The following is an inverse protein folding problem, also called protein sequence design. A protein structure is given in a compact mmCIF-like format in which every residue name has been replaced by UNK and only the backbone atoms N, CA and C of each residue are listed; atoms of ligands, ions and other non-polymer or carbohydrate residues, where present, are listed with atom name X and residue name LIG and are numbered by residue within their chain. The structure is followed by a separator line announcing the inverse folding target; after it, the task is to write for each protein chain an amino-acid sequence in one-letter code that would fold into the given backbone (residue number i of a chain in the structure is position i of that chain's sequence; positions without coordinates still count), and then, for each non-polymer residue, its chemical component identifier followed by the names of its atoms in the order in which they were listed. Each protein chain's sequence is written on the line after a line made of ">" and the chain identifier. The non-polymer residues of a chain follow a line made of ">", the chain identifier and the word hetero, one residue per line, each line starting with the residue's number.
data_IF_270156257663
#
_entry.id   IF_270156257663
#
_cell.length_a   1.000
_cell.length_b   1.000
_cell.length_c   1.000
_cell.angle_alpha   90.00
_cell.angle_beta   90.00
_cell.angle_gamma   90.00
#
_symmetry.space_group_name_H-M   'P 1'
#
loop_
_entity.id
_entity.type
_entity.pdbx_description
1 polymer ?
#
# COMPACT_ATOMS: atom_id res chain seq x y z
N UNK A 1 20.00 7.20 36.99
CA UNK A 1 21.32 8.49 35.98
C UNK A 1 20.90 7.90 34.73
N UNK A 2 21.64 6.93 34.86
CA UNK A 2 22.43 5.45 34.03
C UNK A 2 21.70 5.38 32.96
N UNK A 3 20.43 4.92 33.59
CA UNK A 3 19.46 4.02 33.12
C UNK A 3 18.58 4.53 32.27
N UNK A 4 18.00 5.93 32.15
CA UNK A 4 17.18 6.96 31.54
C UNK A 4 18.07 7.12 30.19
N UNK A 5 19.50 7.72 30.10
CA UNK A 5 20.24 7.76 29.26
C UNK A 5 20.12 6.91 27.98
N UNK A 6 20.14 5.23 28.75
CA UNK A 6 19.95 3.82 28.06
C UNK A 6 19.24 4.02 26.89
N UNK A 7 17.60 4.60 27.98
CA UNK A 7 16.65 3.97 27.37
C UNK A 7 16.29 5.00 26.30
N UNK A 8 16.66 6.23 26.10
CA UNK A 8 16.80 7.17 25.33
C UNK A 8 17.81 6.97 24.24
N UNK A 9 18.59 6.46 24.42
CA UNK A 9 19.65 5.51 23.03
C UNK A 9 18.83 5.20 22.28
N UNK A 10 18.09 4.30 23.06
CA UNK A 10 17.15 3.27 21.86
C UNK A 10 15.57 4.14 21.28
N UNK A 11 15.66 5.17 21.88
CA UNK A 11 14.42 5.35 21.45
C UNK A 11 14.35 6.03 20.15
N UNK A 12 15.35 6.62 19.99
CA UNK A 12 15.18 7.82 18.53
C UNK A 12 15.97 6.53 17.14
N UNK A 13 16.01 4.82 17.44
CA UNK A 13 16.27 4.07 16.72
C UNK A 13 15.24 3.12 16.66
N UNK A 14 14.16 2.81 17.61
CA UNK A 14 12.32 2.61 17.42
C UNK A 14 12.06 3.15 16.56
N UNK A 15 11.98 4.80 16.81
CA UNK A 15 11.64 5.75 15.98
C UNK A 15 11.87 5.75 14.34
N UNK A 16 12.99 5.68 14.05
CA UNK A 16 13.55 5.33 12.90
C UNK A 16 12.29 4.28 11.84
N UNK A 17 11.39 3.93 12.30
CA UNK A 17 10.55 3.15 11.14
C UNK A 17 9.66 3.73 9.93
N UNK A 18 9.96 3.75 8.98
CA UNK A 18 9.39 4.12 8.19
C UNK A 18 8.22 4.43 7.77
N UNK A 19 7.56 5.58 8.52
CA UNK A 19 6.57 6.10 8.56
C UNK A 19 5.05 5.54 7.27
N UNK A 20 5.56 5.49 6.47
CA UNK A 20 5.55 5.30 5.02
C UNK A 20 5.94 3.76 4.29
N UNK A 21 5.09 2.70 3.97
CA UNK A 21 5.65 1.51 3.54
C UNK A 21 5.37 2.10 2.29
N UNK A 22 6.71 1.61 1.40
CA UNK A 22 6.86 1.89 0.07
C UNK A 22 5.77 1.12 -0.84
N UNK A 23 5.48 2.19 -1.77
CA UNK A 23 4.29 1.38 -2.67
C UNK A 23 4.81 0.45 -3.74
N UNK A 24 4.14 -0.58 -4.33
CA UNK A 24 5.01 -0.80 -5.93
C UNK A 24 4.32 -0.04 -6.86
N UNK A 25 5.76 0.03 -8.06
CA UNK A 25 5.31 0.80 -8.89
C UNK A 25 4.83 0.11 -10.10
N UNK A 26 4.04 0.69 -11.04
CA UNK A 26 3.68 -0.03 -12.29
C UNK A 26 3.22 -1.08 -12.29
N UNK A 27 1.96 -1.12 -11.37
CA UNK A 27 0.93 -2.23 -11.73
C UNK A 27 0.19 -1.65 -12.72
N UNK A 28 -0.10 -3.02 -13.52
CA UNK A 28 -0.53 -2.96 -15.03
C UNK A 28 -1.39 -4.72 -14.54
N UNK A 29 -2.29 -4.58 -14.93
CA UNK A 29 -3.50 -5.60 -15.10
C UNK A 29 -3.40 -5.87 -16.48
N UNK A 30 -2.96 -7.33 -17.00
CA UNK A 30 -3.13 -7.87 -18.26
C UNK A 30 -4.32 -9.00 -18.04
N UNK A 31 -5.49 -8.46 -19.13
CA UNK A 31 -6.67 -9.92 -19.13
C UNK A 31 -6.59 -10.70 -20.46
N UNK A 32 -6.82 -11.27 -20.48
CA UNK A 32 -6.60 -12.32 -21.62
C UNK A 32 -7.66 -13.81 -21.15
N UNK A 33 -8.66 -13.74 -22.06
CA UNK A 33 -9.36 -15.14 -22.28
C UNK A 33 -9.92 -15.53 -20.73
N UNK A 34 -10.31 -14.51 -19.97
CA UNK A 34 -10.67 -14.81 -18.37
C UNK A 34 -9.74 -15.34 -17.15
N UNK A 35 -8.23 -15.07 -18.07
CA UNK A 35 -7.31 -15.01 -17.38
C UNK A 35 -6.59 -13.74 -16.70
N UNK A 36 -6.45 -13.33 -15.63
CA UNK A 36 -6.19 -12.33 -14.80
C UNK A 36 -4.73 -12.01 -14.30
N UNK A 37 -3.80 -11.27 -15.29
CA UNK A 37 -2.26 -11.33 -14.70
C UNK A 37 -2.47 -9.80 -14.08
N UNK A 38 -1.93 -9.62 -12.89
CA UNK A 38 -1.23 -8.65 -12.30
C UNK A 38 0.25 -8.32 -11.85
N UNK A 39 0.75 -7.79 -12.77
CA UNK A 39 2.37 -7.33 -12.39
C UNK A 39 2.64 -6.10 -11.67
N UNK A 40 3.83 -5.94 -11.06
CA UNK A 40 3.76 -4.31 -10.38
C UNK A 40 5.66 -4.93 -10.36
N UNK A 41 6.42 -3.28 -10.24
CA UNK A 41 7.58 -3.28 -9.83
C UNK A 41 7.75 -2.88 -8.40
N UNK A 42 8.98 -3.35 -8.18
CA UNK A 42 9.33 -2.57 -6.41
C UNK A 42 9.22 -1.58 -6.52
N UNK A 43 8.64 -0.82 -5.45
CA UNK A 43 8.94 0.90 -6.01
C UNK A 43 10.54 1.52 -5.07
N UNK A 44 10.99 2.11 -5.04
CA UNK A 44 11.98 2.96 -4.19
C UNK A 44 12.10 2.84 -3.02
N UNK A 45 13.04 1.82 -2.12
CA UNK A 45 13.27 1.89 -0.93
C UNK A 45 12.23 0.56 -0.15
N UNK A 46 11.75 -0.33 -1.31
CA UNK A 46 11.13 -1.71 -1.18
C UNK A 46 12.09 -2.52 -0.90
N UNK A 47 11.91 -3.33 0.51
CA UNK A 47 12.92 -4.68 1.20
C UNK A 47 12.78 -5.83 -0.04
N UNK A 48 13.59 -6.79 0.04
CA UNK A 48 13.67 -7.75 -0.62
C UNK A 48 12.43 -8.58 -0.19
N UNK A 49 11.69 -8.98 -1.03
CA UNK A 49 10.35 -10.24 -0.21
C UNK A 49 9.21 -9.62 0.67
N UNK A 50 8.76 -8.27 0.41
CA UNK A 50 7.61 -7.96 0.56
C UNK A 50 6.37 -8.74 0.58
N UNK A 51 5.54 -8.96 1.86
CA UNK A 51 4.13 -9.46 1.66
C UNK A 51 3.29 -8.45 1.07
N UNK A 52 2.12 -9.00 -0.02
CA UNK A 52 1.32 -8.23 -0.12
C UNK A 52 0.02 -9.26 -0.32
N UNK A 53 -1.30 -8.12 0.19
CA UNK A 53 -2.73 -8.53 -0.54
C UNK A 53 -3.64 -7.85 -1.42
N UNK A 54 -4.04 -8.90 -2.13
CA UNK A 54 -4.45 -8.12 -3.33
C UNK A 54 -6.05 -7.86 -2.83
N UNK A 55 -6.51 -6.98 -2.89
CA UNK A 55 -8.01 -5.99 -2.27
C UNK A 55 -8.85 -6.07 -3.79
N UNK A 56 -10.00 -6.82 -4.46
CA UNK A 56 -10.54 -6.26 -5.08
C UNK A 56 -11.24 -5.32 -5.16
N UNK A 57 -11.00 -4.53 -6.25
CA UNK A 57 -11.83 -3.20 -5.97
C UNK A 57 -13.28 -3.54 -5.69
N UNK A 58 -13.97 -2.95 -4.54
CA UNK A 58 -15.66 -2.66 -4.80
C UNK A 58 -15.90 -1.59 -5.47
N UNK A 59 -16.79 -2.05 -6.66
CA UNK A 59 -17.45 -0.69 -7.31
C UNK A 59 -18.32 0.23 -6.07
N UNK A 60 -17.45 1.19 -5.81
CA UNK A 60 -18.79 2.55 -5.43
C UNK A 60 -19.92 2.57 -6.36
N UNK A 61 -21.06 1.45 -6.75
CA UNK A 61 -22.10 1.68 -7.38
C UNK A 61 -22.40 3.13 -7.44
N UNK A 62 -21.96 4.43 -8.02
CA UNK A 62 -22.20 6.03 -8.27
C UNK A 62 -23.42 6.05 -8.34
N UNK A 63 -24.58 5.89 -7.58
CA UNK A 63 -25.96 6.00 -7.27
C UNK A 63 -26.36 7.41 -7.95
N UNK A 64 -26.40 7.04 -9.92
CA UNK A 64 -27.19 7.90 -10.83
C UNK A 64 -28.14 8.34 -10.02
N UNK A 65 -28.67 9.63 -9.44
CA UNK A 65 -29.70 10.14 -9.42
C UNK A 65 -29.95 11.28 -10.50
N UNK A 66 -30.58 10.34 -11.50
CA UNK A 66 -31.34 10.85 -12.60
C UNK A 66 -32.65 11.60 -12.33
N UNK A 67 -32.26 13.11 -12.09
CA UNK A 67 -33.69 13.34 -12.06
C UNK A 67 -34.44 13.50 -13.34
N UNK A 68 -35.71 12.59 -13.12
CA UNK A 68 -36.83 12.42 -13.78
C UNK A 68 -37.28 14.37 -14.42
N UNK A 69 -36.61 14.36 -15.56
CA UNK A 69 -37.41 15.57 -15.96
C UNK A 69 -38.72 15.70 -16.46
N UNK A 70 -39.60 16.61 -15.92
CA UNK A 70 -41.29 16.42 -16.21
C UNK A 70 -41.47 16.15 -17.99
#
# INVERSE_FOLDING_TARGET
>A
MVTLLRTLVWLPLALTAPTQLPAPDALTLTSTEFVHVIRWEPGPGMTPAPTWTLCPAEEEEESGYMPRLP
#
